data_IF_295965451140
#
_entry.id   IF_295965451140
#
_cell.length_a   1.000
_cell.length_b   1.000
_cell.length_c   1.000
_cell.angle_alpha   90.00
_cell.angle_beta   90.00
_cell.angle_gamma   90.00
#
_symmetry.space_group_name_H-M   'P 1'
#
loop_
_entity.id
_entity.type
_entity.pdbx_description
1 polymer ?
#
# COMPACT_ATOMS: atom_id res chain seq x y z
N UNK A 1 47.36 22.75 -10.50
CA UNK A 1 46.30 22.34 -11.42
C UNK A 1 45.59 20.63 -10.79
N UNK A 2 45.34 20.26 -9.57
CA UNK A 2 44.87 19.14 -9.22
C UNK A 2 43.76 18.92 -8.20
N UNK A 3 42.88 19.96 -7.87
CA UNK A 3 42.29 19.96 -6.75
C UNK A 3 40.26 20.21 -7.63
N UNK A 4 40.63 19.95 -8.83
CA UNK A 4 39.03 19.97 -9.17
C UNK A 4 38.57 18.82 -9.87
N UNK A 5 39.39 17.54 -9.99
CA UNK A 5 38.97 15.68 -9.88
C UNK A 5 38.11 15.54 -8.65
N UNK A 6 38.59 15.64 -7.89
CA UNK A 6 37.84 15.39 -6.32
C UNK A 6 36.33 15.58 -6.19
N UNK A 7 35.73 16.51 -6.48
CA UNK A 7 34.19 16.93 -6.14
C UNK A 7 33.53 16.35 -7.18
N UNK A 8 33.81 15.81 -8.40
CA UNK A 8 32.80 14.94 -9.20
C UNK A 8 32.53 13.81 -8.82
N UNK A 9 33.65 12.94 -8.23
CA UNK A 9 33.78 11.65 -7.88
C UNK A 9 32.56 11.68 -6.73
N UNK A 10 32.87 12.44 -5.58
CA UNK A 10 31.88 12.89 -4.26
C UNK A 10 30.38 12.55 -5.03
N UNK A 11 29.81 13.61 -5.85
CA UNK A 11 28.77 13.50 -6.54
C UNK A 11 27.91 12.61 -6.95
N UNK A 12 28.49 11.24 -7.75
CA UNK A 12 28.21 10.35 -8.48
C UNK A 12 27.62 8.98 -7.51
N UNK A 13 28.75 9.44 -6.20
CA UNK A 13 28.57 8.00 -4.99
C UNK A 13 27.29 8.39 -4.62
N UNK A 14 26.59 9.61 -4.43
CA UNK A 14 25.47 9.86 -3.41
C UNK A 14 24.22 9.82 -4.02
N UNK A 15 24.22 10.29 -5.41
CA UNK A 15 23.09 9.82 -6.41
C UNK A 15 22.85 8.44 -6.70
N UNK A 16 24.10 7.66 -6.75
CA UNK A 16 23.99 6.15 -6.93
C UNK A 16 23.22 5.64 -5.49
N UNK A 17 23.70 5.86 -4.21
CA UNK A 17 22.90 5.01 -2.99
C UNK A 17 21.32 5.41 -2.97
N UNK A 18 21.55 6.97 -3.00
CA UNK A 18 19.56 7.51 -3.05
C UNK A 18 19.00 6.44 -3.87
N UNK A 19 19.48 6.11 -4.90
CA UNK A 19 18.43 5.54 -6.74
C UNK A 19 18.56 3.64 -5.72
N UNK A 20 19.35 3.39 -5.28
CA UNK A 20 19.62 1.67 -4.89
C UNK A 20 18.20 2.13 -3.09
N UNK A 21 18.51 2.64 -2.63
CA UNK A 21 17.58 2.77 -1.49
C UNK A 21 16.34 3.03 -1.77
N UNK A 22 15.57 3.67 -2.57
CA UNK A 22 14.57 4.37 -3.39
C UNK A 22 14.28 2.61 -3.94
N UNK A 23 15.06 1.97 -4.63
CA UNK A 23 14.37 0.86 -5.11
C UNK A 23 14.28 -0.57 -4.13
N UNK A 24 14.96 -0.14 -3.09
CA UNK A 24 14.67 -1.10 -1.82
C UNK A 24 13.63 -1.07 -1.20
N UNK A 25 13.36 0.44 -1.48
CA UNK A 25 11.84 0.95 -0.65
C UNK A 25 10.48 0.48 -1.21
N UNK A 26 10.88 0.52 -2.40
CA UNK A 26 9.89 0.21 -3.61
C UNK A 26 9.77 -1.56 -3.40
N UNK A 27 10.43 -2.19 -3.51
CA UNK A 27 10.30 -3.52 -3.49
C UNK A 27 9.89 -4.11 -2.18
N UNK A 28 10.16 -3.60 -1.06
CA UNK A 28 9.54 -4.22 -0.03
C UNK A 28 8.35 -3.73 0.25
N UNK A 29 8.09 -2.36 0.32
CA UNK A 29 6.43 -1.64 0.08
C UNK A 29 5.46 -2.47 -0.75
N UNK A 30 5.89 -3.00 -2.03
CA UNK A 30 5.35 -3.72 -2.90
C UNK A 30 5.32 -5.59 -2.41
N UNK A 31 5.90 -5.76 -1.57
CA UNK A 31 6.03 -7.43 -1.14
C UNK A 31 5.09 -7.15 0.16
N UNK A 32 4.77 -6.40 0.88
CA UNK A 32 3.92 -6.26 1.88
C UNK A 32 2.91 -6.09 1.33
N UNK A 33 2.46 -5.11 0.48
CA UNK A 33 1.24 -5.01 -0.22
C UNK A 33 0.79 -6.92 -0.59
N UNK A 34 1.84 -7.19 -1.40
CA UNK A 34 1.38 -8.60 -1.69
C UNK A 34 0.74 -9.59 -0.84
N UNK A 35 1.71 -9.43 0.36
CA UNK A 35 1.56 -10.55 1.67
C UNK A 35 0.28 -9.82 2.59
N UNK A 36 -0.17 -9.02 2.48
CA UNK A 36 -1.68 -8.33 2.77
C UNK A 36 -2.81 -9.09 1.80
N UNK A 37 -2.73 -8.20 0.95
CA UNK A 37 -3.60 -8.70 -0.06
C UNK A 37 -3.76 -10.25 -0.16
N UNK A 38 -2.67 -11.67 -0.45
CA UNK A 38 -2.71 -12.65 -0.22
C UNK A 38 -3.08 -13.05 1.10
N UNK A 39 -2.63 -12.34 2.23
CA UNK A 39 -3.66 -13.04 3.59
C UNK A 39 -4.79 -12.88 3.42
N UNK A 40 -5.60 -11.52 3.14
CA UNK A 40 -6.99 -11.45 2.88
C UNK A 40 -7.79 -12.66 2.02
N UNK A 41 -7.38 -13.24 1.00
CA UNK A 41 -8.08 -14.47 0.38
C UNK A 41 -7.43 -15.65 0.57
N UNK A 42 -6.73 -15.90 1.59
CA UNK A 42 -5.99 -17.20 2.43
C UNK A 42 -7.20 -17.00 3.72
N UNK A 43 -7.30 -15.77 4.09
CA UNK A 43 -8.17 -15.87 5.40
C UNK A 43 -7.14 -15.91 6.39
N UNK A 44 -6.16 -15.60 6.24
CA UNK A 44 -5.02 -15.21 7.13
C UNK A 44 -5.62 -13.58 8.18
N UNK A 45 -6.42 -13.94 8.97
CA UNK A 45 -6.89 -12.45 9.60
C UNK A 45 -5.92 -11.73 10.75
N UNK A 46 -4.36 -12.63 10.98
CA UNK A 46 -4.23 -11.87 12.27
C UNK A 46 -3.31 -11.13 11.03
N UNK A 47 -2.72 -11.45 9.84
CA UNK A 47 -1.50 -10.93 9.07
C UNK A 47 -2.46 -9.33 8.47
N UNK A 48 -3.99 -9.34 8.25
CA UNK A 48 -4.99 -8.35 7.69
C UNK A 48 -4.83 -7.43 8.72
N UNK A 49 -5.14 -8.04 9.99
CA UNK A 49 -4.96 -6.63 11.03
C UNK A 49 -3.74 -6.39 11.18
N UNK A 50 -2.60 -6.81 11.27
CA UNK A 50 -1.35 -6.15 11.35
C UNK A 50 -1.06 -5.74 10.39
N UNK A 51 -1.17 -5.71 9.52
CA UNK A 51 -0.97 -4.45 8.31
C UNK A 51 -2.23 -3.35 7.61
N UNK A 52 -2.94 -3.34 8.39
CA UNK A 52 -4.15 -2.43 8.94
C UNK A 52 -4.10 -1.21 9.89
N UNK A 53 -4.03 0.01 8.95
CA UNK A 53 -2.85 1.27 9.67
C UNK A 53 -4.08 1.04 11.44
N UNK A 54 -2.95 1.49 12.16
CA UNK A 54 -4.11 2.10 14.03
C UNK A 54 -5.26 2.40 14.13
N UNK A 55 -4.87 3.84 12.65
CA UNK A 55 -6.01 4.84 12.71
C UNK A 55 -7.68 4.19 12.09
N UNK A 56 -7.42 2.84 11.29
CA UNK A 56 -8.40 2.61 10.23
C UNK A 56 -9.00 1.74 11.63
N UNK A 57 -7.82 1.07 12.02
CA UNK A 57 -8.47 -0.32 13.37
C UNK A 57 -9.19 0.62 14.03
N UNK A 58 -8.98 1.96 15.10
CA UNK A 58 -9.30 2.51 15.97
C UNK A 58 -11.09 2.90 15.36
N UNK A 59 -11.23 3.15 14.32
CA UNK A 59 -11.70 4.22 13.54
C UNK A 59 -12.98 2.62 13.54
N UNK A 60 -12.86 1.36 13.27
CA UNK A 60 -13.58 0.56 13.36
C UNK A 60 -13.67 -0.51 14.64
N UNK A 61 -13.51 0.68 15.30
CA UNK A 61 -14.06 0.23 17.19
C UNK A 61 -13.05 -0.45 17.93
N UNK A 62 -11.50 -0.54 17.23
CA UNK A 62 -10.92 -1.55 18.26
C UNK A 62 -10.23 -2.24 17.19
N UNK A 63 -9.33 -3.24 17.97
CA UNK A 63 -8.79 -4.54 17.28
C UNK A 63 -9.69 -5.58 17.26
N UNK A 64 -11.05 -5.94 18.34
CA UNK A 64 -11.28 -7.24 18.11
C UNK A 64 -12.65 -6.59 17.38
N UNK A 65 -13.27 -5.43 17.05
CA UNK A 65 -14.34 -4.98 16.30
C UNK A 65 -13.49 -5.56 14.82
N UNK A 66 -12.33 -4.48 14.16
CA UNK A 66 -11.67 -4.69 12.89
C UNK A 66 -11.45 -6.09 12.93
N UNK A 67 -10.83 -7.14 13.90
CA UNK A 67 -10.95 -8.50 13.35
C UNK A 67 -11.71 -9.22 13.12
N UNK A 68 -13.16 -9.24 13.69
CA UNK A 68 -14.55 -9.24 13.50
C UNK A 68 -14.85 -8.85 12.04
N UNK A 69 -14.33 -7.56 11.50
CA UNK A 69 -14.77 -6.99 9.97
C UNK A 69 -14.00 -8.03 9.33
N UNK A 70 -12.98 -8.67 9.36
CA UNK A 70 -11.71 -8.94 8.68
C UNK A 70 -12.83 -10.68 8.70
N UNK A 71 -12.92 -10.83 9.19
CA UNK A 71 -13.59 -12.26 9.11
C UNK A 71 -14.70 -12.60 8.77
N UNK A 72 -15.38 -11.79 8.89
CA UNK A 72 -16.72 -11.62 8.25
C UNK A 72 -16.44 -11.78 6.77
N UNK A 73 -15.22 -10.48 6.00
CA UNK A 73 -15.25 -10.51 5.00
C UNK A 73 -14.36 -11.97 4.28
N UNK A 74 -13.99 -12.53 5.00
CA UNK A 74 -13.04 -13.68 4.37
C UNK A 74 -14.12 -14.54 3.93
N UNK A 75 -15.10 -14.83 5.18
CA UNK A 75 -16.50 -15.78 4.55
C UNK A 75 -17.08 -15.12 3.26
N UNK A 76 -17.46 -13.74 3.01
CA UNK A 76 -18.00 -13.46 1.78
C UNK A 76 -16.99 -14.06 0.66
N UNK A 77 -15.91 -13.52 0.89
CA UNK A 77 -14.90 -13.67 -0.38
C UNK A 77 -15.00 -15.55 -0.69
N UNK A 78 -15.17 -16.02 0.36
CA UNK A 78 -15.42 -17.89 0.32
C UNK A 78 -16.78 -18.28 -0.24
N UNK A 79 -17.65 -17.66 -0.20
CA UNK A 79 -19.06 -18.06 -0.63
C UNK A 79 -18.54 -17.63 -1.93
N UNK A 80 -18.46 -16.44 -2.02
CA UNK A 80 -18.58 -15.65 -3.93
C UNK A 80 -17.40 -16.29 -4.41
N UNK A 81 -16.63 -17.95 -4.01
CA UNK A 81 -15.58 -18.32 -4.81
C UNK A 81 -14.64 -17.61 -5.04
N UNK A 82 -14.22 -16.22 -4.53
CA UNK A 82 -13.46 -15.30 -4.84
C UNK A 82 -12.18 -15.61 -4.28
N UNK A 83 -10.95 -15.75 -5.80
CA UNK A 83 -9.46 -15.84 -5.51
C UNK A 83 -8.52 -14.70 -6.49
N UNK A 84 -7.77 -14.45 -6.03
CA UNK A 84 -6.73 -13.61 -6.51
C UNK A 84 -6.06 -14.55 -7.57
N UNK A 85 -6.04 -14.44 -9.10
CA UNK A 85 -5.47 -15.19 -10.07
C UNK A 85 -4.01 -14.67 -10.37
N UNK A 86 -3.97 -13.26 -10.33
CA UNK A 86 -2.68 -12.86 -10.75
C UNK A 86 -2.71 -11.22 -9.79
N UNK A 87 -1.60 -10.87 -9.53
CA UNK A 87 -1.33 -9.61 -8.97
C UNK A 87 -0.44 -8.78 -9.03
N UNK A 88 -0.56 -7.70 -9.93
CA UNK A 88 0.93 -7.34 -10.12
C UNK A 88 0.39 -5.69 -9.83
N UNK A 89 1.88 -4.86 -10.30
CA UNK A 89 2.49 -3.41 -10.11
C UNK A 89 2.33 -2.85 -11.16
N UNK A 90 1.66 -2.10 -11.58
CA UNK A 90 1.67 -1.48 -12.97
C UNK A 90 2.50 -0.38 -13.26
N UNK A 91 2.84 0.54 -12.02
CA UNK A 91 3.82 1.45 -11.57
C UNK A 91 4.14 1.21 -10.24
N UNK A 92 5.90 1.62 -10.62
CA UNK A 92 6.59 1.72 -9.26
C UNK A 92 5.47 2.28 -8.03
N UNK A 93 5.71 1.96 -6.81
CA UNK A 93 5.46 3.06 -6.08
C UNK A 93 6.03 4.31 -5.90
N UNK A 94 4.65 5.25 -5.64
CA UNK A 94 5.10 6.70 -5.29
C UNK A 94 4.94 7.23 -3.70
N UNK A 95 6.57 7.57 -3.64
CA UNK A 95 6.56 7.77 -2.34
C UNK A 95 6.52 9.60 -2.02
N UNK A 96 5.74 9.83 -0.50
CA UNK A 96 5.35 11.68 -0.52
C UNK A 96 5.92 11.28 1.72
N UNK A 97 6.42 12.34 1.65
CA UNK A 97 6.23 13.03 3.09
C UNK A 97 5.47 14.29 3.44
N UNK A 98 5.03 14.06 4.65
CA UNK A 98 3.99 15.06 5.28
C UNK A 98 3.61 14.59 6.76
N UNK A 99 4.06 15.98 7.84
CA UNK A 99 3.48 15.37 9.15
C UNK A 99 4.35 14.73 9.67
N UNK A 100 5.67 15.00 9.33
CA UNK A 100 6.81 13.54 10.23
C UNK A 100 6.36 12.11 9.29
N UNK A 101 5.45 11.74 8.95
CA UNK A 101 5.70 10.43 8.25
C UNK A 101 5.89 10.35 6.84
N UNK A 102 5.95 9.26 6.38
CA UNK A 102 6.34 8.61 5.25
C UNK A 102 4.83 8.03 4.37
N UNK A 103 4.60 7.77 3.19
CA UNK A 103 3.44 7.94 2.55
C UNK A 103 3.72 6.63 1.28
N UNK A 104 3.76 5.85 1.15
CA UNK A 104 3.77 5.17 -0.24
C UNK A 104 2.27 4.93 -1.16
N UNK A 105 1.98 5.39 -2.27
CA UNK A 105 1.15 5.00 -2.92
C UNK A 105 0.98 4.26 -3.76
N UNK A 106 0.97 2.65 -3.81
CA UNK A 106 1.33 1.19 -4.46
C UNK A 106 -0.07 1.15 -5.25
N UNK A 107 -0.17 1.59 -6.62
CA UNK A 107 -0.60 1.01 -7.71
C UNK A 107 -0.83 -0.68 -7.90
N UNK A 108 -2.02 -1.03 -7.80
CA UNK A 108 -2.25 -2.65 -7.81
C UNK A 108 -2.83 -3.20 -9.04
N UNK A 109 -2.83 -4.47 -9.89
CA UNK A 109 -3.79 -4.63 -10.79
C UNK A 109 -4.05 -5.94 -10.37
N UNK A 110 -5.38 -6.40 -10.59
CA UNK A 110 -5.45 -8.03 -10.00
C UNK A 110 -6.63 -8.66 -11.37
N UNK A 111 -6.46 -9.82 -11.16
CA UNK A 111 -7.64 -10.67 -11.96
C UNK A 111 -7.65 -11.70 -10.32
N UNK A 112 -9.01 -11.25 -10.46
CA UNK A 112 -10.04 -11.74 -9.64
C UNK A 112 -10.95 -13.23 -9.98
N UNK A 113 -11.09 -14.12 -9.52
CA UNK A 113 -11.78 -15.32 -9.94
C UNK A 113 -13.22 -14.99 -9.31
N UNK A 114 -14.07 -15.03 -9.14
CA UNK A 114 -15.46 -14.91 -8.46
C UNK A 114 -16.74 -15.88 -9.41
N UNK A 115 -17.06 -16.68 -8.51
CA UNK A 115 -17.80 -17.56 -9.24
C UNK A 115 -17.29 -17.84 -10.69
N UNK A 116 -16.58 -17.87 -11.21
CA UNK A 116 -16.16 -18.35 -12.45
C UNK A 116 -15.98 -17.44 -13.14
N UNK A 117 -16.21 -16.42 -12.97
CA UNK A 117 -15.98 -14.89 -13.57
C UNK A 117 -14.78 -14.75 -13.03
N UNK A 118 -14.03 -14.19 -14.25
CA UNK A 118 -13.08 -13.00 -14.20
C UNK A 118 -13.22 -11.73 -13.68
N UNK A 119 -12.90 -11.20 -13.39
CA UNK A 119 -12.72 -9.54 -12.42
C UNK A 119 -11.51 -8.35 -13.10
N UNK A 120 -11.42 -7.92 -13.59
CA UNK A 120 -10.14 -6.71 -13.18
C UNK A 120 -10.41 -5.94 -12.71
N UNK A 121 -9.11 -5.98 -11.22
CA UNK A 121 -9.47 -4.63 -10.53
C UNK A 121 -7.89 -4.03 -10.38
N UNK A 122 -7.75 -2.56 -10.95
CA UNK A 122 -7.18 -1.79 -10.70
C UNK A 122 -7.67 -0.80 -9.79
N UNK A 123 -6.16 -0.82 -8.55
CA UNK A 123 -6.59 0.26 -7.35
C UNK A 123 -5.55 0.25 -6.79
N UNK A 124 -5.00 1.16 -5.95
CA UNK A 124 -4.21 1.28 -5.12
C UNK A 124 -4.12 0.70 -3.31
N UNK A 125 -2.72 0.61 -3.14
CA UNK A 125 -2.57 0.58 -1.49
C UNK A 125 -1.91 2.08 -0.73
N UNK A 126 -2.69 2.91 0.19
CA UNK A 126 -1.96 3.73 0.60
C UNK A 126 -1.21 3.06 1.99
N UNK A 127 0.05 2.85 1.76
CA UNK A 127 1.34 2.57 2.68
C UNK A 127 1.35 3.89 3.56
N UNK A 128 1.56 3.67 4.89
CA UNK A 128 1.92 4.58 5.89
C UNK A 128 2.92 4.23 6.68
N UNK A 129 4.17 4.84 6.78
CA UNK A 129 5.29 4.33 7.80
C UNK A 129 5.22 5.49 9.05
N UNK A 130 4.89 5.38 10.35
CA UNK A 130 4.49 6.53 11.06
C UNK A 130 6.10 6.84 11.85
N UNK A 131 6.23 7.99 12.11
CA UNK A 131 7.79 8.57 13.01
C UNK A 131 8.15 7.31 13.69
N UNK A 132 9.39 6.77 13.35
CA UNK A 132 9.84 5.63 14.21
C UNK A 132 9.86 4.40 13.76
N UNK A 133 8.75 3.94 13.11
CA UNK A 133 8.02 2.71 13.00
C UNK A 133 9.30 2.22 11.66
N UNK A 134 9.52 0.98 11.71
CA UNK A 134 10.16 0.05 10.80
C UNK A 134 8.96 -0.61 9.53
N UNK A 135 8.04 -0.74 10.31
CA UNK A 135 7.32 -1.70 9.47
C UNK A 135 5.74 -0.71 8.57
N UNK A 136 5.42 -1.19 7.17
CA UNK A 136 4.07 -0.22 6.80
C UNK A 136 3.32 -0.79 7.21
N UNK A 137 2.18 -0.06 7.46
CA UNK A 137 0.92 -0.31 7.61
C UNK A 137 -0.16 0.50 6.11
N UNK A 138 -1.10 -0.30 5.98
CA UNK A 138 -1.47 -0.01 4.83
C UNK A 138 -3.07 0.44 5.19
N UNK A 139 -3.76 1.53 4.20
CA UNK A 139 -5.54 1.58 3.92
C UNK A 139 -5.69 1.36 2.47
N UNK A 140 -6.76 0.43 2.33
CA UNK A 140 -7.26 0.57 0.68
C UNK A 140 -7.64 2.05 0.30
N UNK A 141 -7.04 1.68 -1.19
CA UNK A 141 -7.18 2.83 -1.83
C UNK A 141 -8.56 3.14 -2.29
N UNK A 142 -9.46 2.74 -2.30
CA UNK A 142 -11.09 2.89 -2.42
C UNK A 142 -11.69 3.07 -1.53
N UNK A 143 -10.87 3.52 -0.32
CA UNK A 143 -11.80 4.06 1.00
C UNK A 143 -10.80 5.49 0.89
N UNK A 144 -9.95 5.74 0.36
CA UNK A 144 -9.02 7.07 0.47
C UNK A 144 -9.38 8.28 -0.56
N UNK A 145 -9.93 9.07 -0.32
CA UNK A 145 -10.19 10.31 -0.92
C UNK A 145 -9.66 11.63 -0.36
N UNK A 146 -9.57 12.36 -0.94
CA UNK A 146 -8.99 14.09 -0.97
C UNK A 146 -9.23 14.63 0.24
N UNK A 147 -10.59 14.64 0.79
CA UNK A 147 -11.75 14.90 2.41
C UNK A 147 -11.09 13.96 3.13
N UNK A 148 -11.18 12.93 3.14
CA UNK A 148 -11.08 11.85 4.14
C UNK A 148 -9.30 12.11 4.46
N UNK A 149 -8.77 11.65 3.44
CA UNK A 149 -7.16 11.23 4.00
C UNK A 149 -6.24 12.31 4.60
N UNK A 150 -6.98 13.75 4.38
CA UNK A 150 -6.40 14.74 5.45
C UNK A 150 -6.91 14.66 7.19
N UNK A 151 -7.94 14.24 7.19
CA UNK A 151 -8.79 13.83 8.21
C UNK A 151 -7.85 13.01 9.31
N UNK A 152 -7.56 11.42 8.11
CA UNK A 152 -6.96 10.31 8.71
C UNK A 152 -5.65 10.44 9.03
N UNK A 153 -4.93 11.28 8.06
CA UNK A 153 -3.40 11.60 8.24
C UNK A 153 -2.99 13.21 8.08
N UNK A 154 -3.22 13.96 9.17
CA UNK A 154 -2.95 15.09 8.76
C UNK A 154 -1.30 15.17 8.26
N UNK A 155 -1.13 16.15 7.55
CA UNK A 155 -0.39 16.68 7.06
C UNK A 155 0.13 15.77 5.19
N UNK A 156 -0.76 14.50 5.23
CA UNK A 156 -0.69 14.74 3.85
C UNK A 156 -1.15 15.37 2.87
N UNK A 157 -0.12 15.55 1.74
CA UNK A 157 0.09 16.26 0.59
C UNK A 157 -1.19 17.01 0.24
N UNK A 158 -1.59 17.97 0.22
CA UNK A 158 -3.31 18.16 -0.02
C UNK A 158 -3.43 18.45 -1.36
N UNK A 159 -2.11 18.50 -2.28
CA UNK A 159 -2.41 18.69 -3.66
C UNK A 159 -2.18 17.59 -4.29
N UNK A 160 -2.01 15.85 -3.72
CA UNK A 160 -2.24 14.84 -4.47
C UNK A 160 -3.41 14.57 -4.71
N UNK A 161 -2.69 14.03 -6.00
CA UNK A 161 -3.94 13.57 -7.19
C UNK A 161 -3.41 11.57 -6.55
N UNK A 162 -4.81 11.06 -5.95
CA UNK A 162 -5.04 9.74 -6.11
C UNK A 162 -4.99 8.85 -7.83
N UNK A 163 -4.59 7.80 -7.83
CA UNK A 163 -4.30 7.31 -8.81
C UNK A 163 -5.78 6.71 -9.13
N UNK A 164 -6.77 6.26 -10.79
CA UNK A 164 -7.80 5.96 -10.53
C UNK A 164 -8.00 4.81 -10.20
N UNK A 165 -9.51 4.41 -9.58
CA UNK A 165 -9.77 2.48 -9.28
C UNK A 165 -10.78 2.26 -10.22
N UNK A 166 -10.71 0.85 -11.02
CA UNK A 166 -11.73 0.63 -11.14
C UNK A 166 -11.96 -0.95 -11.19
N UNK A 167 -13.23 -1.45 -11.18
CA UNK A 167 -13.23 -2.99 -11.74
C UNK A 167 -14.28 -3.26 -12.72
N UNK A 168 -13.45 -4.20 -13.70
CA UNK A 168 -14.41 -4.72 -15.16
C UNK A 168 -14.38 -5.89 -15.26
N UNK A 169 -15.45 -6.56 -15.71
CA UNK A 169 -15.34 -8.31 -16.03
C UNK A 169 -14.80 -8.04 -17.43
N UNK A 170 -13.83 -9.61 -17.40
CA UNK A 170 -13.46 -9.91 -18.89
C UNK A 170 -13.73 -10.90 -19.16
#
# INVERSE_FOLDING_TARGET
>A
MTWLCSLLVALAFVASAEAVQSGQDASRVQEDVRTLIRALYNGDVDTVVRYTHPTVIAMQGGTSAARKLVQDLVVKLKDGDMRVESLTFPKPPEFLEGGGRRFAVVPTLSIISANGQQIESLNFQLGILDPGATDWTFVEGSRVTKQNVQVLFPGFPATYEFPPFYRKRL
#
